data_IF_644741797180
#
_entry.id   IF_644741797180
#
_cell.length_a   1.000
_cell.length_b   1.000
_cell.length_c   1.000
_cell.angle_alpha   90.00
_cell.angle_beta   90.00
_cell.angle_gamma   90.00
#
_symmetry.space_group_name_H-M   'P 1'
#
loop_
_entity.id
_entity.type
_entity.pdbx_description
1 polymer ?
#
# COMPACT_ATOMS: atom_id res chain seq x y z
N UNK A 1 -21.62 -13.86 -2.12
CA UNK A 1 -20.72 -12.31 -2.61
C UNK A 1 -22.11 -11.96 -3.67
N UNK A 2 -22.48 -10.87 -3.65
CA UNK A 2 -23.83 -10.34 -5.10
C UNK A 2 -22.81 -9.90 -6.22
N UNK A 3 -21.84 -9.22 -6.13
CA UNK A 3 -20.92 -9.29 -7.15
C UNK A 3 -19.15 -8.93 -6.84
N UNK A 4 -18.49 -8.82 -8.11
CA UNK A 4 -17.22 -8.55 -7.58
C UNK A 4 -16.84 -7.83 -8.65
N UNK A 5 -16.35 -6.55 -8.78
CA UNK A 5 -15.71 -5.59 -10.34
C UNK A 5 -17.37 -5.03 -10.93
N UNK A 6 -17.57 -3.66 -10.69
CA UNK A 6 -18.64 -3.16 -11.14
C UNK A 6 -19.76 -2.44 -10.41
N UNK A 7 -20.79 -2.08 -11.23
CA UNK A 7 -21.78 -1.44 -10.20
C UNK A 7 -22.87 -2.85 -10.21
N UNK A 8 -23.16 -2.76 -8.39
CA UNK A 8 -23.95 -3.31 -8.28
C UNK A 8 -25.32 -3.99 -9.31
N UNK A 9 -26.24 -4.71 -9.23
CA UNK A 9 -27.57 -5.00 -9.97
C UNK A 9 -28.61 -3.96 -9.26
N UNK A 10 -29.78 -3.58 -9.39
CA UNK A 10 -30.76 -3.01 -8.76
C UNK A 10 -31.11 -3.91 -7.73
N UNK A 11 -31.17 -4.09 -6.52
CA UNK A 11 -31.92 -4.95 -5.62
C UNK A 11 -33.00 -4.61 -4.42
N UNK A 12 -33.85 -5.07 -4.08
CA UNK A 12 -34.87 -4.32 -3.34
C UNK A 12 -33.96 -4.35 -1.64
N UNK A 13 -33.01 -4.75 -1.42
CA UNK A 13 -32.19 -5.08 -0.36
C UNK A 13 -30.71 -3.98 0.06
N UNK A 14 -30.36 -3.42 0.76
CA UNK A 14 -29.53 -2.83 1.21
C UNK A 14 -28.42 -3.42 0.66
N UNK A 15 -27.51 -2.93 0.00
CA UNK A 15 -26.06 -3.57 -0.53
C UNK A 15 -24.90 -2.52 0.85
N UNK A 16 -23.68 -3.58 1.26
CA UNK A 16 -22.73 -3.21 1.93
C UNK A 16 -21.80 -3.08 1.03
N UNK A 17 -21.04 -2.34 0.79
CA UNK A 17 -20.04 -2.10 0.18
C UNK A 17 -18.11 -2.16 0.63
N UNK A 18 -17.87 -3.55 0.07
CA UNK A 18 -16.37 -3.45 0.45
C UNK A 18 -15.22 -3.62 -0.69
N UNK A 19 -14.00 -3.43 -0.12
CA UNK A 19 -12.62 -3.57 -0.73
C UNK A 19 -12.26 -5.04 -0.81
N UNK A 20 -11.93 -5.56 -1.81
CA UNK A 20 -11.40 -6.41 -2.25
C UNK A 20 -9.49 -6.20 -1.87
N UNK A 21 -9.11 -7.16 -1.03
CA UNK A 21 -7.62 -6.72 -0.67
C UNK A 21 -6.58 -7.58 -1.35
N UNK A 22 -6.82 -8.36 -2.04
CA UNK A 22 -6.20 -9.32 -3.04
C UNK A 22 -5.36 -10.77 -1.91
N UNK A 23 -6.35 -10.64 -0.64
CA UNK A 23 -6.50 -11.82 -0.19
C UNK A 23 -7.05 -13.22 0.08
N UNK A 24 -6.74 -14.06 -0.59
CA UNK A 24 -7.30 -15.31 -0.62
C UNK A 24 -7.43 -17.01 -0.49
N UNK A 25 -8.65 -17.14 0.21
CA UNK A 25 -7.99 -18.71 0.57
C UNK A 25 -8.64 -19.57 -0.40
N UNK A 26 -8.32 -20.16 -0.94
CA UNK A 26 -8.41 -21.46 -2.73
C UNK A 26 -9.12 -22.64 -2.15
N UNK A 27 -10.04 -23.51 -2.04
CA UNK A 27 -9.65 -24.95 -2.34
C UNK A 27 -8.79 -25.39 -3.67
N UNK A 28 -8.25 -26.37 -3.43
CA UNK A 28 -7.14 -27.07 -4.34
C UNK A 28 -7.82 -27.08 -5.95
N UNK A 29 -9.27 -27.41 -5.69
CA UNK A 29 -10.13 -27.63 -7.15
C UNK A 29 -10.09 -25.94 -7.74
N UNK A 30 -10.03 -24.71 -7.13
CA UNK A 30 -10.11 -23.79 -7.59
C UNK A 30 -8.33 -23.30 -8.35
N UNK A 31 -7.55 -23.74 -8.47
CA UNK A 31 -6.33 -23.84 -8.90
C UNK A 31 -6.86 -23.90 -10.44
N UNK A 32 -7.57 -25.04 -10.59
CA UNK A 32 -7.83 -25.28 -12.42
C UNK A 32 -8.35 -24.67 -13.26
N UNK A 33 -9.22 -23.62 -12.44
CA UNK A 33 -9.83 -22.34 -12.77
C UNK A 33 -9.03 -21.41 -12.84
N UNK A 34 -7.49 -21.27 -12.48
CA UNK A 34 -6.89 -20.20 -12.34
C UNK A 34 -6.39 -20.05 -13.65
N UNK A 35 -5.89 -18.66 -14.40
CA UNK A 35 -5.05 -18.53 -15.81
C UNK A 35 -3.72 -19.05 -15.24
N UNK A 36 -2.51 -19.06 -16.68
CA UNK A 36 -1.35 -19.46 -16.51
C UNK A 36 -1.11 -18.05 -16.79
N UNK A 37 -1.75 -17.24 -17.00
CA UNK A 37 -1.44 -16.01 -17.49
C UNK A 37 -2.62 -14.92 -17.46
N UNK A 38 -2.26 -13.73 -16.94
CA UNK A 38 -3.40 -12.75 -16.61
C UNK A 38 -4.48 -12.31 -14.98
N UNK A 39 -5.53 -11.96 -15.22
CA UNK A 39 -5.96 -11.49 -14.18
C UNK A 39 -6.83 -12.91 -13.35
N UNK A 40 -6.25 -12.91 -11.74
CA UNK A 40 -7.39 -14.14 -11.31
C UNK A 40 -8.70 -13.49 -11.52
N UNK A 41 -8.78 -12.10 -10.81
CA UNK A 41 -10.12 -11.89 -10.68
C UNK A 41 -11.29 -11.85 -12.17
N UNK A 42 -10.59 -11.07 -12.82
CA UNK A 42 -11.50 -10.85 -14.18
C UNK A 42 -11.79 -12.25 -14.65
N UNK A 43 -10.33 -13.28 -14.46
CA UNK A 43 -10.46 -15.15 -15.25
C UNK A 43 -11.72 -16.22 -14.11
N UNK A 44 -11.31 -16.00 -12.94
CA UNK A 44 -11.55 -17.37 -12.18
C UNK A 44 -12.84 -16.16 -11.03
N UNK A 45 -12.58 -15.51 -10.08
CA UNK A 45 -13.90 -14.91 -9.54
C UNK A 45 -15.18 -14.42 -9.56
N UNK A 46 -14.53 -14.18 -11.18
CA UNK A 46 -16.21 -13.07 -11.98
C UNK A 46 -17.05 -14.32 -12.14
N UNK A 47 -16.51 -15.19 -12.82
CA UNK A 47 -17.41 -16.61 -13.08
C UNK A 47 -17.69 -17.45 -11.81
N UNK A 48 -16.83 -17.81 -11.00
CA UNK A 48 -16.81 -18.12 -9.50
C UNK A 48 -18.46 -17.52 -8.95
N UNK A 49 -18.38 -16.58 -8.85
CA UNK A 49 -19.78 -15.29 -8.52
C UNK A 49 -20.63 -15.55 -9.10
N UNK A 50 -20.75 -15.85 -10.36
CA UNK A 50 -21.59 -15.96 -11.55
C UNK A 50 -22.49 -17.17 -10.96
N UNK A 51 -21.45 -18.17 -10.86
CA UNK A 51 -22.07 -19.83 -10.95
C UNK A 51 -22.80 -20.04 -9.91
N UNK A 52 -23.63 -20.47 -10.09
CA UNK A 52 -24.83 -20.87 -8.74
C UNK A 52 -24.50 -22.07 -7.99
N UNK A 53 -23.36 -23.11 -8.22
CA UNK A 53 -23.34 -24.25 -8.11
C UNK A 53 -21.43 -23.85 -7.32
N UNK A 54 -21.35 -22.73 -7.41
CA UNK A 54 -19.93 -22.39 -6.60
C UNK A 54 -20.17 -21.30 -5.31
N UNK A 55 -19.14 -22.00 -4.61
CA UNK A 55 -19.36 -20.92 -2.87
C UNK A 55 -18.61 -19.92 -3.06
N UNK A 56 -19.14 -18.53 -3.26
CA UNK A 56 -18.02 -17.57 -2.72
C UNK A 56 -17.98 -17.11 -1.52
N UNK A 57 -17.67 -16.89 -0.59
CA UNK A 57 -17.31 -16.45 0.56
C UNK A 57 -16.52 -15.11 0.51
N UNK A 58 -16.98 -14.28 1.41
CA UNK A 58 -15.92 -12.67 2.23
C UNK A 58 -15.61 -13.16 3.76
N UNK A 59 -15.12 -12.72 4.25
CA UNK A 59 -14.01 -12.30 5.17
C UNK A 59 -13.96 -11.09 5.39
N UNK A 60 -14.81 -10.34 5.96
CA UNK A 60 -14.45 -8.84 6.28
C UNK A 60 -13.98 -8.47 7.30
N UNK A 61 -12.59 -8.04 7.34
CA UNK A 61 -11.55 -7.59 8.26
C UNK A 61 -11.52 -6.02 8.33
N UNK A 62 -11.71 -5.28 9.69
CA UNK A 62 -11.99 -3.96 9.91
C UNK A 62 -10.62 -3.58 9.93
N UNK A 63 -9.65 -4.43 10.50
CA UNK A 63 -8.09 -3.77 10.43
C UNK A 63 -7.68 -2.85 9.30
N UNK A 64 -6.87 -2.17 9.47
CA UNK A 64 -6.21 -0.87 8.52
C UNK A 64 -5.42 -1.40 7.64
N UNK A 65 -5.61 -0.78 6.49
CA UNK A 65 -5.26 -1.61 5.27
C UNK A 65 -5.14 -0.59 4.15
N UNK A 66 -3.85 -0.31 3.96
CA UNK A 66 -3.42 0.83 2.80
C UNK A 66 -2.57 0.18 1.58
N UNK A 67 -3.41 0.59 0.35
CA UNK A 67 -2.55 0.65 -0.90
C UNK A 67 -1.13 1.51 -1.02
N UNK A 68 0.24 1.15 -1.39
CA UNK A 68 1.28 1.55 -1.01
C UNK A 68 1.75 1.93 -2.58
N UNK A 69 0.28 2.33 -3.59
CA UNK A 69 0.77 2.29 -5.24
C UNK A 69 1.64 3.31 -5.40
N UNK A 70 1.56 4.73 -4.41
CA UNK A 70 2.21 5.78 -5.07
C UNK A 70 3.34 6.56 -4.21
N UNK A 71 4.54 7.15 -4.33
CA UNK A 71 4.92 7.87 -3.33
C UNK A 71 4.10 8.46 -2.43
N UNK A 72 3.49 9.12 -2.37
CA UNK A 72 2.23 9.85 -1.68
C UNK A 72 1.58 9.39 -0.70
N UNK A 73 1.24 8.14 -0.95
CA UNK A 73 0.40 6.91 -0.19
C UNK A 73 1.96 5.90 0.56
N UNK A 74 2.56 5.63 0.07
CA UNK A 74 3.81 5.09 1.17
C UNK A 74 3.88 6.23 1.71
N UNK A 75 4.43 7.65 1.62
CA UNK A 75 5.12 8.42 2.87
C UNK A 75 3.63 8.87 3.97
N UNK A 76 2.40 8.63 3.32
CA UNK A 76 1.32 8.72 4.49
C UNK A 76 1.12 7.80 5.04
N UNK A 77 1.10 7.03 4.80
CA UNK A 77 1.17 5.09 5.70
C UNK A 77 2.07 5.61 6.75
N UNK A 78 3.68 5.77 6.30
CA UNK A 78 4.97 6.22 7.77
C UNK A 78 4.48 7.14 8.34
N UNK A 79 4.03 8.60 8.28
CA UNK A 79 3.81 9.28 9.06
C UNK A 79 2.28 8.98 9.68
N UNK A 80 0.96 8.26 9.15
CA UNK A 80 0.15 7.86 10.17
C UNK A 80 0.58 6.75 11.47
N UNK A 81 1.47 5.84 10.87
CA UNK A 81 2.50 5.17 11.75
C UNK A 81 2.73 5.87 13.34
N UNK A 82 3.95 7.06 12.61
CA UNK A 82 4.23 7.67 13.97
C UNK A 82 2.92 8.70 14.83
N UNK A 83 1.87 8.59 13.98
CA UNK A 83 0.60 9.47 14.81
C UNK A 83 -0.36 8.61 15.41
N UNK A 84 -0.07 7.53 15.20
CA UNK A 84 -0.70 6.10 15.66
C UNK A 84 -2.26 6.08 14.88
N UNK A 85 -1.91 6.27 14.18
CA UNK A 85 -3.08 6.69 13.14
C UNK A 85 -3.71 5.25 12.51
N UNK A 86 -2.33 4.67 12.23
CA UNK A 86 -2.12 3.46 11.54
C UNK A 86 -1.27 2.49 12.39
N UNK A 87 -2.04 1.15 12.86
CA UNK A 87 -1.48 0.62 13.92
C UNK A 87 -0.17 -0.75 13.02
N UNK A 88 0.67 -0.42 13.38
CA UNK A 88 2.25 -1.69 12.81
C UNK A 88 1.64 -3.16 13.84
N UNK A 89 1.47 -4.46 13.39
CA UNK A 89 0.99 -5.48 13.91
C UNK A 89 1.53 -6.17 15.17
N UNK A 90 2.98 -5.68 14.68
CA UNK A 90 3.89 -6.12 16.30
C UNK A 90 4.81 -5.25 16.70
N UNK A 91 4.57 -3.93 16.53
CA UNK A 91 5.20 -2.63 17.30
C UNK A 91 4.40 -1.51 17.75
N UNK A 92 4.13 -0.65 18.51
CA UNK A 92 3.74 0.28 18.68
C UNK A 92 4.42 1.75 18.18
N UNK A 93 4.39 2.40 17.42
CA UNK A 93 5.03 3.40 16.98
C UNK A 93 4.82 4.56 17.85
N UNK A 94 5.39 5.39 19.37
CA UNK A 94 5.01 6.04 19.90
C UNK A 94 6.41 7.17 20.12
N UNK A 95 6.65 7.61 18.70
CA UNK A 95 7.28 8.85 18.43
C UNK A 95 6.54 10.12 18.29
N UNK A 96 7.00 10.89 19.20
CA UNK A 96 6.26 12.84 18.77
C UNK A 96 7.68 13.21 16.89
N UNK A 97 7.62 12.85 16.37
CA UNK A 97 8.49 12.64 15.10
C UNK A 97 8.02 13.36 13.85
N UNK A 98 8.47 13.93 13.16
CA UNK A 98 7.69 13.78 11.44
C UNK A 98 8.67 13.47 10.64
N UNK A 99 9.74 12.73 11.09
CA UNK A 99 10.67 12.27 10.00
C UNK A 99 10.60 10.47 10.51
N UNK A 100 10.64 9.37 9.78
CA UNK A 100 11.18 7.98 9.81
C UNK A 100 12.39 7.80 9.52
N UNK A 101 13.31 7.28 10.32
CA UNK A 101 14.58 7.01 10.24
C UNK A 101 14.78 5.46 9.91
N UNK A 102 15.40 4.56 8.68
CA UNK A 102 15.01 3.27 8.86
C UNK A 102 16.83 3.28 9.60
N UNK A 103 17.01 1.80 9.87
CA UNK A 103 18.46 1.77 10.47
C UNK A 103 19.86 2.16 9.45
N UNK A 104 20.70 3.02 10.68
CA UNK A 104 21.70 3.26 9.63
C UNK A 104 21.74 4.29 9.00
N UNK A 105 20.52 5.00 8.89
CA UNK A 105 19.97 6.80 8.63
C UNK A 105 21.29 7.15 9.36
N UNK A 106 21.38 8.64 8.56
CA UNK A 106 22.51 9.57 9.07
C UNK A 106 21.61 10.75 8.34
N UNK A 107 21.76 11.47 9.39
CA UNK A 107 20.86 13.17 9.16
C UNK A 107 21.77 14.08 9.63
N UNK A 108 22.65 14.81 9.01
CA UNK A 108 23.75 16.16 9.34
C UNK A 108 22.80 17.10 10.46
N UNK A 109 23.70 17.53 11.47
CA UNK A 109 23.18 18.66 12.36
C UNK A 109 22.45 19.81 11.62
N UNK A 110 23.00 20.34 10.58
CA UNK A 110 22.69 21.20 9.72
C UNK A 110 21.32 21.06 8.81
N UNK A 111 20.84 20.01 8.29
CA UNK A 111 19.93 19.38 7.81
C UNK A 111 18.64 19.76 8.43
N UNK A 112 17.66 19.99 8.04
CA UNK A 112 16.26 20.14 8.15
C UNK A 112 15.34 19.54 7.40
N UNK A 113 14.86 18.54 8.03
CA UNK A 113 13.51 17.23 7.54
C UNK A 113 12.46 17.72 8.36
N UNK A 114 11.15 17.56 7.22
CA UNK A 114 9.65 17.56 7.84
C UNK A 114 8.88 16.75 7.11
N UNK A 115 8.13 15.91 7.83
CA UNK A 115 7.40 14.57 6.73
C UNK A 115 8.37 13.87 5.61
N UNK A 116 9.31 13.30 6.40
CA UNK A 116 10.04 12.59 5.50
C UNK A 116 10.29 11.00 6.50
N UNK A 117 10.65 10.48 5.18
CA UNK A 117 11.12 8.83 5.35
C UNK A 117 12.98 8.99 4.23
N UNK A 118 13.24 8.69 5.49
CA UNK A 118 15.13 7.76 5.45
C UNK A 118 15.13 6.30 5.09
N UNK A 119 15.26 5.95 3.87
CA UNK A 119 15.81 5.03 4.05
C UNK A 119 16.86 4.35 4.32
N UNK A 120 16.83 2.82 5.39
CA UNK A 120 17.94 2.76 6.42
C UNK A 120 19.32 2.94 4.94
N UNK A 121 20.71 2.68 5.43
CA UNK A 121 22.13 3.48 5.10
C UNK A 121 22.26 4.57 4.24
N UNK A 122 20.98 5.56 4.41
CA UNK A 122 20.62 6.34 3.44
C UNK A 122 21.80 7.89 4.41
N UNK A 123 22.08 8.57 4.14
CA UNK A 123 22.85 9.72 3.99
C UNK A 123 22.24 10.87 3.59
N UNK A 124 21.80 11.35 4.40
CA UNK A 124 21.05 12.77 3.79
C UNK A 124 22.34 14.10 3.22
N UNK A 125 22.09 14.33 1.99
CA UNK A 125 22.45 15.45 2.00
C UNK A 125 22.58 17.30 1.63
N UNK A 126 20.58 17.26 2.34
CA UNK A 126 20.21 18.34 1.73
C UNK A 126 18.71 18.19 2.42
N UNK A 127 18.13 19.28 2.75
CA UNK A 127 17.02 19.70 2.82
C UNK A 127 15.70 19.28 2.39
N UNK A 128 15.17 18.80 3.58
CA UNK A 128 13.46 17.97 2.50
C UNK A 128 12.30 18.01 3.55
N UNK A 129 11.36 18.31 2.85
CA UNK A 129 9.90 18.21 3.32
C UNK A 129 8.97 17.12 2.21
N UNK A 130 8.06 16.70 2.56
CA UNK A 130 7.07 15.22 2.21
C UNK A 130 7.84 15.01 0.93
N UNK A 131 9.21 13.59 1.58
CA UNK A 131 9.81 13.05 0.74
C UNK A 131 10.02 12.12 1.14
N UNK A 132 10.66 11.09 0.76
CA UNK A 132 10.88 10.01 0.24
C UNK A 132 13.01 9.65 0.02
N UNK A 133 13.73 9.57 1.10
CA UNK A 133 14.88 9.46 0.80
C UNK A 133 15.96 8.20 0.96
N UNK A 134 16.32 7.94 0.02
CA UNK A 134 17.09 6.89 -0.76
C UNK A 134 18.88 7.08 -0.99
N UNK A 135 19.17 5.94 -0.93
CA UNK A 135 20.71 5.55 -0.63
C UNK A 135 21.19 7.01 -2.17
N UNK A 136 20.43 6.90 -3.44
CA UNK A 136 20.70 7.42 -4.73
C UNK A 136 19.39 8.21 -5.04
N UNK A 137 18.62 8.44 -4.55
CA UNK A 137 17.56 9.20 -5.41
C UNK A 137 16.46 10.06 -4.70
N UNK A 138 15.97 11.02 -4.33
CA UNK A 138 14.99 11.86 -3.98
C UNK A 138 13.57 11.92 -4.19
N UNK A 139 12.67 11.06 -3.55
CA UNK A 139 11.00 11.07 -4.44
C UNK A 139 10.42 12.00 -3.79
N UNK A 140 9.59 13.23 -4.39
CA UNK A 140 9.02 13.90 -3.74
C UNK A 140 7.47 13.39 -4.04
N UNK A 141 6.80 13.56 -2.12
CA UNK A 141 5.71 12.47 -2.06
C UNK A 141 4.15 13.67 -2.98
N UNK A 142 4.68 15.14 -3.48
CA UNK A 142 4.01 15.90 -4.85
C UNK A 142 4.85 15.89 -6.20
N UNK A 143 4.32 15.63 -6.94
CA UNK A 143 4.97 15.66 -8.26
C UNK A 143 6.16 16.88 -8.36
N UNK A 144 7.53 16.78 -8.52
CA UNK A 144 8.07 15.74 -10.12
C UNK A 144 9.02 15.10 -9.48
N UNK A 145 9.80 14.07 -9.86
CA UNK A 145 11.22 14.11 -9.35
C UNK A 145 12.32 15.28 -10.63
N UNK A 146 12.82 15.83 -9.30
CA UNK A 146 14.38 16.73 -9.79
C UNK A 146 15.19 15.79 -9.80
N UNK A 147 15.39 15.34 -10.81
CA UNK A 147 17.13 15.20 -11.21
C UNK A 147 17.34 13.50 -10.37
N UNK A 148 16.90 12.77 -11.60
CA UNK A 148 18.09 11.56 -12.07
C UNK A 148 19.57 12.30 -12.41
N UNK A 149 20.17 12.31 -11.41
CA UNK A 149 21.56 13.03 -11.69
C UNK A 149 22.38 11.16 -12.01
N UNK A 150 22.60 11.40 -12.94
CA UNK A 150 22.89 10.55 -14.16
C UNK A 150 24.70 9.66 -13.35
N UNK A 151 24.26 8.65 -13.21
CA UNK A 151 25.09 7.84 -12.35
C UNK A 151 26.17 7.70 -13.88
N UNK A 152 27.56 8.17 -13.02
CA UNK A 152 28.72 8.06 -13.87
C UNK A 152 29.13 6.81 -14.55
N UNK A 153 29.08 6.67 -16.21
CA UNK A 153 29.55 5.46 -16.90
C UNK A 153 30.41 4.71 -16.45
#
# INVERSE_FOLDING_TARGET
MRRMLGQPEAVDVPLTEHMFTGVHVLSPRALEDLPERGCVIRHAYRRWVDDPEVTVGGFVDLGDWRDLGTPAEYLRAHLDLLDGRLRWPTEDFEEESTVVLGEGAYVPEDVKLRRCVVWPGTTVTDHAHDAILAPHATVWAHGAPLGATELPR
#
